data_IF_893494750359
#
_entry.id   IF_893494750359
#
_cell.length_a   1.000
_cell.length_b   1.000
_cell.length_c   1.000
_cell.angle_alpha   90.00
_cell.angle_beta   90.00
_cell.angle_gamma   90.00
#
_symmetry.space_group_name_H-M   'P 1'
#
loop_
_entity.id
_entity.type
_entity.pdbx_description
1 polymer ?
#
# COMPACT_ATOMS: atom_id res chain seq x y z
N UNK A 1 27.09 9.13 12.71
CA UNK A 1 26.33 9.44 11.83
C UNK A 1 27.07 8.79 10.39
N UNK A 2 26.41 7.79 10.02
CA UNK A 2 26.52 6.91 8.31
C UNK A 2 24.99 6.52 7.87
N UNK A 3 24.38 7.92 7.49
CA UNK A 3 22.56 7.28 6.37
C UNK A 3 23.77 6.92 5.29
N UNK A 4 23.84 5.44 5.24
CA UNK A 4 23.82 4.75 3.92
C UNK A 4 22.69 4.67 3.26
N UNK A 5 22.45 5.15 2.64
CA UNK A 5 21.21 5.06 1.29
C UNK A 5 20.19 4.16 1.75
N UNK A 6 19.47 5.41 1.40
CA UNK A 6 17.65 5.11 1.03
C UNK A 6 17.26 5.34 -0.16
N UNK A 7 18.19 5.66 -0.72
CA UNK A 7 17.06 6.90 -2.06
C UNK A 7 16.47 5.59 -3.23
N UNK A 8 17.11 3.97 -3.04
CA UNK A 8 16.42 3.04 -3.58
C UNK A 8 15.09 2.55 -3.62
N UNK A 9 14.71 2.51 -2.21
CA UNK A 9 13.72 1.94 -1.61
C UNK A 9 12.33 2.95 -1.50
N UNK A 10 12.83 3.81 -1.59
CA UNK A 10 11.80 4.94 -1.19
C UNK A 10 11.77 5.02 -3.04
N UNK A 11 12.01 5.53 -3.51
CA UNK A 11 11.90 5.41 -5.32
C UNK A 11 11.11 4.29 -5.51
N UNK A 12 11.65 3.04 -5.34
CA UNK A 12 10.51 1.77 -6.28
C UNK A 12 8.71 1.76 -5.29
N UNK A 13 9.02 1.84 -4.05
CA UNK A 13 7.99 2.37 -3.48
C UNK A 13 6.35 3.12 -4.29
N UNK A 14 7.67 4.41 -4.41
CA UNK A 14 6.97 5.65 -5.25
C UNK A 14 6.46 5.69 -6.81
N UNK A 15 7.55 4.51 -7.31
CA UNK A 15 6.67 4.25 -8.51
C UNK A 15 5.97 3.03 -8.41
N UNK A 16 5.73 2.14 -7.66
CA UNK A 16 5.11 0.92 -7.02
C UNK A 16 3.30 1.84 -7.09
N UNK A 17 3.17 3.15 -6.53
CA UNK A 17 2.15 3.88 -5.73
C UNK A 17 1.67 4.31 -6.89
N UNK A 18 2.47 4.68 -7.83
CA UNK A 18 2.46 5.30 -9.07
C UNK A 18 1.47 4.44 -10.29
N UNK A 19 1.81 3.31 -10.14
CA UNK A 19 1.51 2.14 -11.35
C UNK A 19 0.55 2.37 -10.49
N UNK A 20 0.20 1.85 -9.34
CA UNK A 20 -1.13 1.57 -8.69
C UNK A 20 -2.27 2.56 -9.20
N UNK A 21 -2.22 3.72 -8.89
CA UNK A 21 -3.06 4.87 -9.09
C UNK A 21 -3.18 4.73 -10.23
N UNK A 22 -2.28 4.60 -11.27
CA UNK A 22 -2.80 4.73 -13.45
C UNK A 22 -3.78 3.53 -13.19
N UNK A 23 -3.31 2.12 -12.87
CA UNK A 23 -4.54 0.95 -12.67
C UNK A 23 -5.83 1.29 -12.60
N UNK A 24 -6.02 1.98 -11.21
CA UNK A 24 -6.97 2.00 -10.75
C UNK A 24 -7.69 3.20 -11.19
N UNK A 25 -7.40 4.28 -11.54
CA UNK A 25 -8.20 5.07 -12.66
C UNK A 25 -8.43 4.52 -13.90
N UNK A 26 -7.69 3.88 -14.87
CA UNK A 26 -8.17 2.96 -15.71
C UNK A 26 -9.20 1.72 -15.70
N UNK A 27 -9.52 1.43 -14.78
CA UNK A 27 -10.74 0.59 -14.35
C UNK A 27 -11.98 1.14 -14.55
N UNK A 28 -11.69 2.26 -13.29
CA UNK A 28 -12.97 3.05 -12.86
C UNK A 28 -12.97 4.44 -13.78
N UNK A 29 -12.34 4.21 -15.34
CA UNK A 29 -12.62 5.19 -16.36
C UNK A 29 -13.56 4.46 -17.02
N UNK A 30 -13.41 3.09 -16.68
CA UNK A 30 -14.67 2.06 -17.46
C UNK A 30 -16.09 1.73 -16.88
N UNK A 31 -16.47 0.67 -16.85
CA UNK A 31 -18.12 0.81 -16.90
C UNK A 31 -17.76 0.23 -15.23
N UNK A 32 -16.72 -0.32 -14.56
CA UNK A 32 -16.47 -0.73 -12.96
C UNK A 32 -15.89 -0.16 -12.27
N UNK A 33 -16.29 0.07 -11.31
CA UNK A 33 -15.83 0.76 -9.78
C UNK A 33 -15.26 -0.68 -9.05
N UNK A 34 -13.57 0.03 -8.96
CA UNK A 34 -13.20 -0.27 -7.76
C UNK A 34 -13.46 0.25 -6.41
N UNK A 35 -14.01 -1.05 -5.43
CA UNK A 35 -14.26 0.01 -3.84
C UNK A 35 -13.15 -0.47 -3.14
N UNK A 36 -12.20 -1.89 -3.28
CA UNK A 36 -11.88 -2.53 -2.12
C UNK A 36 -10.65 -2.26 -2.58
N UNK A 37 -9.41 -2.06 -1.72
CA UNK A 37 -7.78 -2.60 -2.67
C UNK A 37 -7.22 -3.45 -1.20
N UNK A 38 -6.79 -4.50 -1.92
CA UNK A 38 -6.28 -5.69 -0.63
C UNK A 38 -4.56 -5.17 -0.85
N UNK A 39 -3.78 -5.02 0.28
CA UNK A 39 -2.43 -5.35 -0.21
C UNK A 39 -1.97 -4.78 1.59
N UNK A 40 -0.34 -5.10 1.05
CA UNK A 40 0.12 -4.38 2.31
C UNK A 40 0.26 -3.24 3.30
N UNK A 41 0.33 -3.08 4.39
CA UNK A 41 0.25 -1.69 5.57
C UNK A 41 1.13 -0.55 4.81
N UNK A 42 0.36 -0.17 3.61
CA UNK A 42 1.04 1.04 2.98
C UNK A 42 -0.05 1.91 3.27
N UNK A 43 0.00 3.19 3.94
CA UNK A 43 -0.81 4.44 4.33
C UNK A 43 -0.66 5.38 2.93
N UNK A 44 0.53 5.23 2.42
CA UNK A 44 0.69 6.51 1.67
C UNK A 44 -0.22 6.60 0.05
N UNK A 45 -0.28 5.12 -0.46
CA UNK A 45 -0.50 4.85 -1.44
C UNK A 45 -2.37 4.73 -1.44
N UNK A 46 -2.70 4.38 -0.59
CA UNK A 46 -4.42 4.55 -0.48
C UNK A 46 -4.64 6.35 -0.14
N UNK A 47 -3.70 6.83 0.16
CA UNK A 47 -4.29 8.56 0.63
C UNK A 47 -4.13 8.92 -1.01
N UNK A 48 -3.15 8.53 -1.38
CA UNK A 48 -3.11 9.56 -3.12
C UNK A 48 -4.34 8.80 -3.94
N UNK A 49 -4.60 7.21 -4.09
CA UNK A 49 -5.59 6.97 -5.11
C UNK A 49 -6.96 7.78 -4.09
N UNK A 50 -7.20 7.99 -2.71
CA UNK A 50 -7.95 8.63 -2.20
C UNK A 50 -8.27 9.93 -2.70
N UNK A 51 -7.30 10.70 -2.98
CA UNK A 51 -6.99 12.06 -3.20
C UNK A 51 -7.69 12.47 -4.85
N UNK A 52 -6.65 11.49 -5.69
CA UNK A 52 -6.79 11.67 -7.17
C UNK A 52 -8.06 10.77 -7.51
N UNK A 53 -8.19 10.32 -7.37
CA UNK A 53 -9.58 9.07 -7.85
C UNK A 53 -10.90 9.19 -7.20
N UNK A 54 -11.40 8.25 -5.98
CA UNK A 54 -11.92 8.22 -5.87
C UNK A 54 -11.71 8.12 -3.59
N UNK A 55 -12.35 9.48 -3.28
CA UNK A 55 -12.54 9.27 -1.77
C UNK A 55 -13.01 7.95 -0.91
N UNK A 56 -13.65 7.27 -2.27
CA UNK A 56 -14.42 6.19 -0.99
C UNK A 56 -14.21 4.88 -1.20
N UNK A 57 -12.95 4.84 -2.17
CA UNK A 57 -12.22 3.69 -1.74
C UNK A 57 -11.51 3.17 -0.68
N UNK A 58 -11.88 1.63 -0.12
CA UNK A 58 -11.50 1.12 0.75
C UNK A 58 -10.23 0.39 0.82
N UNK A 59 -9.44 0.11 1.70
CA UNK A 59 -8.14 -0.47 2.17
C UNK A 59 -8.34 -2.02 2.98
N UNK A 60 -8.12 -2.87 2.57
CA UNK A 60 -8.06 -4.23 4.20
C UNK A 60 -6.21 -4.35 3.22
N UNK A 61 -5.95 -4.89 4.96
CA UNK A 61 -4.88 -5.60 4.68
C UNK A 61 -4.68 -6.60 3.90
N UNK A 62 -3.70 -7.56 3.37
CA UNK A 62 -3.46 -8.51 3.20
C UNK A 62 -3.62 -10.00 4.66
N UNK A 63 -3.83 -10.81 4.74
CA UNK A 63 -4.26 -11.55 5.61
C UNK A 63 -2.62 -12.33 5.62
N UNK A 64 -2.37 -12.63 4.80
CA UNK A 64 -0.87 -13.01 5.11
C UNK A 64 0.04 -11.85 5.62
N UNK A 65 0.18 -10.58 5.36
CA UNK A 65 0.76 -9.64 5.65
C UNK A 65 0.83 -9.37 7.33
N UNK A 66 -0.74 -9.66 7.39
CA UNK A 66 -1.40 -9.75 9.05
C UNK A 66 -0.49 -10.75 10.05
N UNK A 67 -0.63 -12.02 9.46
CA UNK A 67 0.12 -12.82 9.87
C UNK A 67 1.60 -12.64 10.31
N UNK A 68 2.18 -12.16 8.96
CA UNK A 68 3.33 -11.78 9.48
C UNK A 68 3.94 -10.80 10.54
N UNK A 69 3.02 -9.64 10.61
CA UNK A 69 2.86 -8.71 11.28
C UNK A 69 2.67 -9.19 13.31
N UNK A 70 1.75 -10.16 12.94
CA UNK A 70 1.22 -10.76 14.54
C UNK A 70 2.59 -11.80 14.58
N UNK A 71 2.93 -12.44 14.13
CA UNK A 71 4.62 -13.55 14.35
C UNK A 71 5.34 -12.52 14.41
N UNK A 72 5.92 -11.61 13.88
CA UNK A 72 6.91 -10.65 14.53
C UNK A 72 6.85 -10.15 15.68
N UNK A 73 5.65 -9.52 15.84
CA UNK A 73 5.20 -9.19 17.57
C UNK A 73 5.37 -10.31 18.29
N UNK A 74 5.01 -11.16 18.03
CA UNK A 74 4.95 -12.47 18.94
C UNK A 74 6.70 -13.14 19.62
N UNK A 75 7.49 -13.18 18.29
CA UNK A 75 8.75 -12.84 18.26
C UNK A 75 9.35 -11.90 19.22
N UNK A 76 8.88 -10.74 19.35
CA UNK A 76 9.62 -9.78 20.25
C UNK A 76 9.18 -9.77 21.54
N UNK A 77 7.89 -10.13 21.84
CA UNK A 77 6.84 -10.40 23.12
C UNK A 77 8.28 -11.59 24.58
N UNK A 78 8.58 -12.70 23.31
CA UNK A 78 9.74 -14.01 23.63
C UNK A 78 10.74 -13.28 24.35
N UNK A 79 11.43 -12.21 24.39
CA UNK A 79 12.80 -11.78 24.85
C UNK A 79 12.82 -11.06 26.19
#
# INVERSE_FOLDING_TARGET
MNAVSTGTESSMKAMESDMIEEMVKDVNDGSVRIKIIVGDEDSTMISKIRTNIDTNIGKTLDANHVKEILRNHLYFVKK
#
